data_IF_278032603236
#
_entry.id   IF_278032603236
#
_cell.length_a   1.000
_cell.length_b   1.000
_cell.length_c   1.000
_cell.angle_alpha   90.00
_cell.angle_beta   90.00
_cell.angle_gamma   90.00
#
_symmetry.space_group_name_H-M   'P 1'
#
loop_
_entity.id
_entity.type
_entity.pdbx_description
1 polymer ?
#
# COMPACT_ATOMS: atom_id res chain seq x y z
N UNK A 1 12.88 1.12 -6.64
CA UNK A 1 12.45 0.01 -6.22
C UNK A 1 11.21 -0.64 -7.14
N UNK A 2 10.52 -2.22 -7.20
CA UNK A 2 9.93 -2.93 -7.84
C UNK A 2 8.74 -3.43 -7.24
N UNK A 3 8.06 -2.79 -7.76
CA UNK A 3 6.76 -3.48 -6.93
C UNK A 3 6.11 -5.05 -7.91
N UNK A 4 6.08 -6.05 -7.67
CA UNK A 4 5.67 -7.29 -7.58
C UNK A 4 4.46 -7.81 -7.47
N UNK A 5 3.38 -8.20 -7.89
CA UNK A 5 1.95 -8.72 -8.04
C UNK A 5 1.33 -9.71 -9.22
N UNK A 6 1.38 -10.75 -8.57
CA UNK A 6 1.20 -11.67 -9.30
C UNK A 6 2.73 -12.14 -10.39
N UNK A 7 1.89 -11.71 -11.56
CA UNK A 7 3.74 -12.10 -12.66
C UNK A 7 4.18 -10.94 -13.45
N UNK A 8 3.23 -9.78 -12.87
CA UNK A 8 3.81 -8.36 -13.32
C UNK A 8 4.76 -7.54 -12.33
N UNK A 9 5.37 -7.07 -13.24
CA UNK A 9 6.64 -6.35 -12.42
C UNK A 9 6.45 -4.93 -12.55
N UNK A 10 6.28 -3.90 -11.64
CA UNK A 10 5.74 -2.68 -12.21
C UNK A 10 7.33 -1.42 -11.31
N UNK A 11 7.51 -0.43 -11.92
CA UNK A 11 8.20 0.76 -11.43
C UNK A 11 7.29 1.37 -10.30
N UNK A 12 8.22 1.53 -9.28
CA UNK A 12 7.07 2.48 -8.27
C UNK A 12 8.17 3.76 -7.92
N UNK A 13 7.51 4.52 -8.25
CA UNK A 13 8.21 6.15 -8.94
C UNK A 13 8.47 6.90 -7.46
N UNK A 14 7.34 6.41 -6.26
CA UNK A 14 7.46 7.37 -4.95
C UNK A 14 6.74 6.53 -4.01
N UNK A 15 7.06 6.72 -2.81
CA UNK A 15 6.71 6.00 -1.79
C UNK A 15 6.70 6.95 -0.76
N UNK A 16 5.11 7.00 -0.10
CA UNK A 16 4.38 7.91 1.25
C UNK A 16 4.13 7.29 2.50
N UNK A 17 4.96 6.53 3.02
CA UNK A 17 4.96 5.95 4.83
C UNK A 17 4.32 6.19 4.97
N UNK A 18 3.86 7.80 5.37
CA UNK A 18 2.67 8.53 6.29
C UNK A 18 1.56 8.66 6.01
N UNK A 19 1.07 8.28 4.79
CA UNK A 19 -0.24 7.91 4.27
C UNK A 19 -0.58 6.80 3.52
N UNK A 20 0.45 5.86 4.02
CA UNK A 20 0.09 4.42 3.57
C UNK A 20 0.19 4.15 1.54
N UNK A 21 0.71 4.85 0.98
CA UNK A 21 0.29 5.35 -0.64
C UNK A 21 1.61 5.07 -1.26
N UNK A 22 1.78 4.71 -2.35
CA UNK A 22 2.99 4.61 -3.02
C UNK A 22 2.30 4.96 -4.65
N UNK A 23 3.36 5.36 -5.59
CA UNK A 23 2.75 5.58 -7.02
C UNK A 23 3.44 4.30 -8.09
N UNK A 24 2.77 3.67 -8.72
CA UNK A 24 3.28 2.60 -9.56
C UNK A 24 3.23 3.80 -10.89
N UNK A 25 3.96 3.12 -11.74
CA UNK A 25 4.82 3.64 -13.05
C UNK A 25 3.96 2.81 -14.39
N UNK A 26 2.64 2.72 -14.82
CA UNK A 26 2.64 1.87 -15.85
C UNK A 26 2.92 2.02 -16.98
N UNK A 27 3.03 1.54 -17.70
CA UNK A 27 3.56 1.49 -19.78
C UNK A 27 2.59 2.31 -20.21
N UNK A 28 1.47 2.19 -20.15
CA UNK A 28 -0.02 2.69 -20.72
C UNK A 28 -0.24 4.01 -20.57
N UNK A 29 -0.53 5.00 -21.41
CA UNK A 29 -0.19 6.37 -21.13
C UNK A 29 -1.92 6.52 -20.91
N UNK A 30 -2.56 6.90 -19.39
CA UNK A 30 -3.81 6.86 -19.15
C UNK A 30 -3.86 8.65 -18.83
N UNK A 31 -4.58 9.37 -19.62
CA UNK A 31 -4.66 10.43 -19.26
C UNK A 31 -6.21 10.93 -18.02
N UNK A 32 -6.62 10.26 -17.85
CA UNK A 32 -7.58 10.08 -16.90
C UNK A 32 -8.49 8.62 -16.14
N UNK A 33 -8.26 8.17 -15.27
CA UNK A 33 -8.46 7.47 -14.06
C UNK A 33 -9.95 7.51 -14.01
N UNK A 34 -10.43 8.45 -13.92
CA UNK A 34 -11.73 8.54 -13.30
C UNK A 34 -13.02 8.07 -15.00
N UNK A 35 -11.99 7.73 -16.10
CA UNK A 35 -12.85 7.10 -17.15
C UNK A 35 -13.41 6.05 -16.62
N UNK A 36 -14.51 5.20 -16.90
CA UNK A 36 -15.13 4.11 -17.04
C UNK A 36 -13.97 2.91 -17.64
N UNK A 37 -13.97 3.60 -18.96
CA UNK A 37 -12.68 2.44 -19.79
C UNK A 37 -11.19 2.78 -19.51
N UNK A 38 -11.18 3.29 -19.06
CA UNK A 38 -9.39 3.37 -18.38
C UNK A 38 -9.23 3.19 -16.91
N UNK A 39 -10.24 3.33 -16.00
CA UNK A 39 -10.32 2.66 -14.87
C UNK A 39 -10.08 1.20 -15.05
N UNK A 40 -11.18 0.23 -15.97
CA UNK A 40 -10.99 -1.24 -15.93
C UNK A 40 -9.15 -1.74 -16.47
N UNK A 41 -8.56 -0.67 -17.44
CA UNK A 41 -7.54 -0.81 -17.47
C UNK A 41 -6.21 -1.32 -16.28
N UNK A 42 -6.64 -0.02 -15.04
CA UNK A 42 -6.20 -0.28 -14.24
C UNK A 42 -6.50 -1.30 -13.09
N UNK A 43 -7.62 -1.75 -13.21
CA UNK A 43 -8.06 -2.90 -12.53
C UNK A 43 -7.48 -3.81 -12.61
N UNK A 44 -7.55 -4.05 -13.89
CA UNK A 44 -6.63 -5.37 -14.79
C UNK A 44 -5.30 -5.51 -14.01
N UNK A 45 -4.41 -4.38 -12.98
CA UNK A 45 -3.77 -4.74 -12.48
C UNK A 45 -3.73 -5.71 -11.57
N UNK A 46 -4.38 -6.13 -11.07
CA UNK A 46 -4.87 -7.59 -10.16
C UNK A 46 -4.29 -7.56 -8.85
N UNK A 47 -4.66 -6.40 -8.14
CA UNK A 47 -3.99 -5.99 -6.58
C UNK A 47 -4.04 -7.16 -5.81
N UNK A 48 -3.41 -7.73 -4.62
CA UNK A 48 -3.97 -8.79 -3.63
C UNK A 48 -3.91 -7.81 -2.69
N UNK A 49 -4.82 -8.11 -1.74
CA UNK A 49 -4.28 -7.69 -0.49
C UNK A 49 -3.22 -7.81 0.27
N UNK A 50 -2.87 -7.05 0.99
CA UNK A 50 -3.74 -5.54 1.26
C UNK A 50 -3.31 -3.94 0.52
N UNK A 51 -3.34 -4.12 -1.03
CA UNK A 51 -3.11 -3.39 -1.91
C UNK A 51 -4.22 -2.77 -2.68
N UNK A 52 -4.80 -1.56 -2.70
CA UNK A 52 -6.00 -0.95 -3.33
C UNK A 52 -5.33 0.03 -4.29
N UNK A 53 -6.80 0.37 -4.76
CA UNK A 53 -6.57 1.47 -5.98
C UNK A 53 -6.94 2.75 -5.30
N UNK A 54 -6.44 3.94 -5.40
CA UNK A 54 -7.11 5.09 -4.56
C UNK A 54 -7.94 5.79 -5.64
N UNK A 55 -7.80 5.34 -7.32
CA UNK A 55 -8.60 6.06 -8.35
C UNK A 55 -8.16 6.98 -8.96
N UNK A 56 -6.52 7.73 -8.19
CA UNK A 56 -6.10 8.38 -8.33
C UNK A 56 -4.75 8.53 -9.27
N UNK A 57 -4.54 8.84 -10.24
CA UNK A 57 -3.72 8.83 -10.99
C UNK A 57 -2.84 10.35 -11.95
N UNK A 58 -1.61 10.10 -12.40
CA UNK A 58 -1.22 10.97 -13.20
C UNK A 58 -0.24 10.78 -14.71
N UNK A 59 -0.93 11.10 -15.60
CA UNK A 59 0.06 10.97 -16.86
C UNK A 59 1.20 11.49 -17.28
N UNK A 60 2.19 10.99 -17.29
CA UNK A 60 3.45 11.19 -17.51
C UNK A 60 4.10 11.61 -18.87
N UNK A 61 3.88 12.39 -19.17
CA UNK A 61 3.71 13.31 -20.56
C UNK A 61 4.70 13.43 -20.71
N UNK A 62 6.49 13.11 -20.33
CA UNK A 62 7.53 13.40 -20.24
C UNK A 62 8.24 12.11 -20.95
N UNK A 63 8.26 11.15 -19.89
CA UNK A 63 8.61 10.15 -20.34
C UNK A 63 7.62 8.69 -20.80
N UNK A 64 6.48 9.16 -21.05
CA UNK A 64 5.20 8.16 -21.11
C UNK A 64 4.85 7.32 -20.40
N UNK A 65 3.63 7.17 -19.56
CA UNK A 65 2.91 6.23 -19.45
C UNK A 65 2.03 7.04 -18.32
N UNK A 66 1.45 6.19 -17.34
CA UNK A 66 0.37 6.84 -16.15
C UNK A 66 1.21 6.38 -15.08
N UNK A 67 1.50 7.16 -13.94
CA UNK A 67 1.76 6.58 -12.32
C UNK A 67 0.05 6.34 -11.75
N UNK A 68 -0.17 5.53 -11.27
CA UNK A 68 -1.31 4.76 -10.43
C UNK A 68 -0.79 5.02 -9.37
N UNK A 69 -2.08 5.80 -8.50
CA UNK A 69 -2.23 5.41 -6.52
C UNK A 69 -2.17 4.38 -6.48
N UNK A 70 -1.66 3.88 -4.96
CA UNK A 70 -1.76 2.46 -4.49
C UNK A 70 -1.57 3.12 -3.06
N UNK A 71 -2.95 2.37 -2.12
CA UNK A 71 -2.86 2.47 -1.43
C UNK A 71 -2.63 1.05 -0.35
N UNK A 72 -2.08 0.94 1.10
CA UNK A 72 -2.10 -0.12 1.13
C UNK A 72 -2.51 -0.08 2.46
N UNK A 73 -3.32 -1.19 3.48
CA UNK A 73 -3.26 -1.31 4.60
C UNK A 73 -2.48 -1.41 5.77
N UNK A 74 -2.60 -0.63 6.67
CA UNK A 74 -1.25 -1.28 7.32
C UNK A 74 -1.90 -3.00 7.95
N UNK A 75 -0.14 -3.85 7.79
CA UNK A 75 -0.48 -4.88 8.53
C UNK A 75 -1.39 -4.91 10.19
N UNK A 76 -2.45 -6.03 10.34
CA UNK A 76 -2.76 -6.41 11.84
C UNK A 76 -1.81 -6.15 12.55
N UNK A 77 -1.71 -5.37 13.71
CA UNK A 77 -0.44 -5.75 14.90
C UNK A 77 -0.85 -7.58 15.52
N UNK A 78 0.07 -7.68 15.58
CA UNK A 78 0.18 -9.38 16.32
C UNK A 78 -0.56 -9.09 17.88
N UNK A 79 -1.30 -10.13 18.26
CA UNK A 79 -1.79 -10.69 19.56
C UNK A 79 -0.40 -11.14 20.12
N UNK A 80 -0.25 -10.50 21.24
CA UNK A 80 0.07 -10.62 22.25
C UNK A 80 -0.31 -11.29 23.66
N UNK A 81 0.69 -12.55 24.02
CA UNK A 81 0.01 -12.80 25.62
C UNK A 81 0.98 -11.50 26.38
N UNK A 82 2.27 -11.49 26.42
CA UNK A 82 3.58 -10.80 27.25
C UNK A 82 4.15 -9.81 26.24
N UNK A 83 5.09 -9.11 27.05
CA UNK A 83 5.70 -8.21 26.20
C UNK A 83 6.90 -8.91 25.41
N UNK A 84 7.54 -9.99 25.92
CA UNK A 84 8.27 -10.71 25.07
C UNK A 84 7.73 -10.98 23.92
N UNK A 85 6.52 -11.37 23.93
CA UNK A 85 5.78 -11.66 22.40
C UNK A 85 5.84 -10.26 21.64
N UNK A 86 6.43 -9.34 21.96
CA UNK A 86 6.65 -7.95 21.16
C UNK A 86 7.88 -7.62 20.86
N UNK A 87 9.03 -8.35 21.07
CA UNK A 87 10.57 -7.82 21.20
C UNK A 87 11.04 -8.25 19.40
N UNK A 88 10.24 -9.07 18.39
CA UNK A 88 10.58 -9.02 17.26
C UNK A 88 10.21 -7.43 16.62
N UNK A 89 9.05 -6.50 17.33
CA UNK A 89 9.00 -5.25 16.86
C UNK A 89 9.37 -4.06 17.59
N UNK A 90 10.75 -3.57 17.41
CA UNK A 90 11.32 -2.22 18.07
C UNK A 90 10.53 -1.58 18.38
N UNK A 91 10.36 -0.76 19.61
CA UNK A 91 9.36 0.51 20.16
C UNK A 91 7.73 0.01 20.28
N UNK A 92 8.05 -1.60 20.37
CA UNK A 92 6.26 -1.57 21.00
C UNK A 92 6.33 -2.40 21.85
N UNK A 93 5.16 -2.27 22.41
CA UNK A 93 4.63 -2.86 23.85
C UNK A 93 3.65 -3.38 23.39
N UNK A 94 3.06 -4.66 24.79
CA UNK A 94 1.79 -5.75 24.65
C UNK A 94 0.76 -4.49 25.79
N UNK A 95 0.16 -4.10 24.82
CA UNK A 95 -1.48 -3.84 25.33
C UNK A 95 -2.81 -3.80 24.66
N UNK A 96 -3.70 -3.58 25.73
CA UNK A 96 -5.03 -4.46 25.53
C UNK A 96 -5.57 -3.58 24.38
N UNK A 97 -5.87 -3.89 23.10
CA UNK A 97 -6.67 -3.29 22.30
C UNK A 97 -8.26 -2.67 22.45
N UNK A 98 -8.62 -1.79 22.05
CA UNK A 98 -10.07 -1.52 22.13
C UNK A 98 -10.85 -2.42 22.17
N UNK A 99 -11.05 -3.71 21.16
CA UNK A 99 -11.70 -5.41 21.04
C UNK A 99 -11.25 -6.18 22.55
N UNK A 100 -10.61 -5.31 23.06
CA UNK A 100 -10.22 -6.18 24.52
C UNK A 100 -9.03 -7.69 24.23
N UNK A 101 -8.77 -7.91 23.08
CA UNK A 101 -7.44 -8.50 22.57
C UNK A 101 -6.19 -7.93 23.22
N UNK A 102 -5.14 -8.73 23.68
CA UNK A 102 -3.68 -7.88 24.03
C UNK A 102 -2.75 -7.96 22.74
N UNK A 103 -2.63 -6.78 22.04
CA UNK A 103 -1.56 -6.66 20.29
C UNK A 103 -0.37 -5.91 20.71
N UNK A 104 0.85 -6.13 20.07
CA UNK A 104 1.75 -5.23 20.00
C UNK A 104 1.72 -3.64 19.53
N UNK A 105 1.37 -2.75 20.39
CA UNK A 105 0.95 -1.55 20.12
C UNK A 105 2.59 -1.05 19.58
N UNK A 106 2.87 -0.33 18.59
CA UNK A 106 3.73 0.77 18.18
C UNK A 106 3.42 1.37 19.17
N UNK A 107 4.66 2.19 19.77
CA UNK A 107 4.77 3.42 21.03
C UNK A 107 5.44 4.58 20.47
N UNK A 108 4.19 5.18 19.82
CA UNK A 108 5.19 6.70 19.01
C UNK A 108 4.74 7.77 20.03
N UNK A 109 6.31 8.01 20.34
CA UNK A 109 6.48 9.05 20.98
C UNK A 109 6.46 10.57 20.06
#
# INVERSE_FOLDING_TARGET
VIFKESNSLYNVTSINPDTHRFLLKIKDVVVNCTSENQMSRISELNLSSPFHLTGQCNADMVTGGTEVEIRWDPPVEPTCSLSVDCKDWPNSSCSKSADGKKQCFCNHD
#
